data_IF_152073681152
#
_entry.id   IF_152073681152
#
_cell.length_a   1.000
_cell.length_b   1.000
_cell.length_c   1.000
_cell.angle_alpha   90.00
_cell.angle_beta   90.00
_cell.angle_gamma   90.00
#
_symmetry.space_group_name_H-M   'P 1'
#
loop_
_entity.id
_entity.type
_entity.pdbx_description
1 polymer ?
#
# COMPACT_ATOMS: atom_id res chain seq x y z
N UNK A 1 10.81 5.53 23.22
CA UNK A 1 10.23 5.40 23.95
C UNK A 1 9.00 5.78 22.84
N UNK A 2 8.10 4.60 23.02
CA UNK A 2 6.10 4.85 22.50
C UNK A 2 6.23 6.64 22.95
N UNK A 3 5.24 7.23 21.93
CA UNK A 3 4.83 8.13 22.05
C UNK A 3 3.24 8.09 22.87
N UNK A 4 2.99 6.88 22.94
CA UNK A 4 1.53 7.01 23.82
C UNK A 4 1.60 5.40 23.47
N UNK A 5 0.06 5.19 24.84
CA UNK A 5 0.45 3.38 25.48
C UNK A 5 -0.29 2.76 24.24
N UNK A 6 0.38 1.19 24.86
CA UNK A 6 -0.27 0.06 23.80
C UNK A 6 -1.56 0.36 23.58
N UNK A 7 -2.27 -0.13 22.78
CA UNK A 7 -3.64 -0.71 22.03
C UNK A 7 -4.06 1.12 22.14
N UNK A 8 -3.84 2.22 22.20
CA UNK A 8 -4.38 3.55 22.82
C UNK A 8 -5.02 3.81 21.12
N UNK A 9 -4.25 3.57 20.27
CA UNK A 9 -4.64 3.79 18.55
C UNK A 9 -4.04 3.00 17.78
N UNK A 10 -5.01 2.79 16.54
CA UNK A 10 -4.18 2.00 15.41
C UNK A 10 -3.00 2.62 14.69
N UNK A 11 -2.25 2.19 14.13
CA UNK A 11 -1.19 2.74 13.32
C UNK A 11 -0.41 1.41 12.80
N UNK A 12 -0.32 1.27 11.10
CA UNK A 12 -0.02 0.46 10.22
C UNK A 12 0.88 0.06 10.50
N UNK A 13 2.05 -0.86 10.23
CA UNK A 13 3.15 -1.75 10.91
C UNK A 13 3.84 -2.38 10.28
N UNK A 14 4.58 -2.22 9.20
CA UNK A 14 5.06 -3.59 8.71
C UNK A 14 6.08 -4.55 9.52
N UNK A 15 6.39 -3.82 10.69
CA UNK A 15 7.59 -3.48 11.17
C UNK A 15 7.15 -4.44 12.11
N UNK A 16 6.07 -4.27 12.61
CA UNK A 16 5.49 -5.39 13.77
C UNK A 16 4.40 -6.59 12.93
N UNK A 17 4.65 -6.79 11.35
CA UNK A 17 4.12 -7.97 11.27
C UNK A 17 5.29 -8.86 11.10
N UNK A 18 6.54 -7.84 10.20
CA UNK A 18 7.53 -8.60 9.92
C UNK A 18 8.27 -9.47 10.93
N UNK A 19 8.14 -8.73 12.52
CA UNK A 19 8.71 -9.17 13.70
C UNK A 19 8.09 -10.08 14.14
N UNK A 20 6.40 -10.13 14.22
CA UNK A 20 5.50 -11.76 14.82
C UNK A 20 5.95 -12.47 13.94
N UNK A 21 6.11 -12.58 12.49
CA UNK A 21 6.33 -13.33 11.33
C UNK A 21 7.97 -14.13 12.27
N UNK A 22 9.20 -12.92 12.31
CA UNK A 22 10.17 -13.84 13.27
C UNK A 22 10.30 -14.20 14.61
N UNK A 23 9.38 -13.72 15.47
CA UNK A 23 8.51 -14.28 17.36
C UNK A 23 7.78 -15.76 16.87
N UNK A 24 7.31 -15.94 15.63
CA UNK A 24 6.04 -17.47 14.99
C UNK A 24 7.19 -18.23 15.23
N UNK A 25 8.67 -17.66 14.23
CA UNK A 25 9.38 -18.96 13.38
C UNK A 25 10.21 -19.36 14.60
N UNK A 26 10.89 -18.22 15.73
CA UNK A 26 11.70 -18.85 16.86
C UNK A 26 11.08 -19.83 17.45
N UNK A 27 9.51 -19.55 17.97
CA UNK A 27 8.89 -20.19 18.80
C UNK A 27 8.51 -22.16 18.04
N UNK A 28 8.48 -21.88 16.41
CA UNK A 28 7.89 -23.01 16.06
C UNK A 28 9.64 -23.87 15.67
N UNK A 29 10.65 -23.38 15.90
CA UNK A 29 12.16 -23.71 15.85
C UNK A 29 12.39 -23.88 14.19
N UNK A 30 11.61 -23.54 13.84
CA UNK A 30 12.02 -23.51 12.34
C UNK A 30 11.76 -21.72 11.65
N UNK A 31 12.19 -21.89 10.60
CA UNK A 31 12.03 -20.71 9.35
C UNK A 31 11.09 -20.49 8.98
N UNK A 32 10.92 -19.34 8.69
CA UNK A 32 9.28 -18.55 8.60
C UNK A 32 8.60 -19.22 7.17
N UNK A 33 9.47 -19.47 6.22
CA UNK A 33 8.98 -20.32 5.29
C UNK A 33 8.96 -21.75 5.38
N UNK A 34 9.14 -22.34 6.03
CA UNK A 34 8.35 -23.90 6.66
C UNK A 34 7.37 -23.87 7.32
N UNK A 35 7.26 -22.67 8.38
CA UNK A 35 6.03 -22.20 9.18
C UNK A 35 4.85 -21.97 8.08
N UNK A 36 5.11 -20.99 7.35
CA UNK A 36 3.82 -20.87 6.29
C UNK A 36 3.66 -22.12 5.78
N UNK A 37 4.16 -22.87 4.59
CA UNK A 37 4.11 -24.03 4.42
C UNK A 37 3.20 -25.09 4.67
N UNK A 38 3.59 -25.37 6.30
CA UNK A 38 2.77 -26.22 7.12
C UNK A 38 1.22 -25.43 7.33
N UNK A 39 1.06 -24.05 7.94
CA UNK A 39 0.18 -23.33 8.11
C UNK A 39 -0.70 -23.59 7.19
N UNK A 40 -0.49 -23.52 5.55
CA UNK A 40 -1.63 -23.32 4.35
C UNK A 40 -1.57 -24.47 3.71
N UNK A 41 -0.83 -25.83 4.03
CA UNK A 41 -0.85 -27.16 3.47
C UNK A 41 -2.25 -27.83 3.71
N UNK A 42 -3.34 -27.79 4.76
CA UNK A 42 -4.33 -27.48 4.98
C UNK A 42 -4.74 -27.68 3.65
N UNK A 43 -4.85 -26.63 3.27
CA UNK A 43 -5.90 -25.20 2.06
C UNK A 43 -5.17 -26.24 0.25
N UNK A 44 -4.02 -26.37 0.67
CA UNK A 44 -3.45 -27.28 -0.55
C UNK A 44 -3.06 -25.89 -2.11
N UNK A 45 -2.59 -24.64 -1.04
CA UNK A 45 -1.86 -23.75 -1.93
C UNK A 45 -0.63 -23.92 -2.23
N UNK A 46 -0.35 -24.89 -2.85
CA UNK A 46 0.94 -25.01 -3.80
C UNK A 46 1.14 -24.28 -4.62
N UNK A 47 0.75 -23.35 -4.89
CA UNK A 47 1.82 -21.81 -5.53
C UNK A 47 1.61 -21.06 -4.69
N UNK A 48 1.73 -21.01 -3.31
CA UNK A 48 1.81 -20.02 -2.46
C UNK A 48 2.87 -20.16 -1.23
N UNK A 49 4.41 -19.05 -1.66
CA UNK A 49 5.45 -19.45 -0.83
C UNK A 49 6.12 -17.94 -0.77
N UNK A 50 7.28 -18.49 0.04
CA UNK A 50 8.22 -17.31 0.29
C UNK A 50 9.41 -17.50 -0.63
N UNK A 51 10.33 -18.56 -1.05
CA UNK A 51 11.19 -18.87 -2.14
C UNK A 51 10.30 -19.60 -3.22
N UNK A 52 10.85 -19.44 -4.20
CA UNK A 52 10.00 -19.69 -5.38
C UNK A 52 10.90 -20.78 -5.98
N UNK A 53 10.43 -22.08 -6.43
CA UNK A 53 10.85 -23.38 -6.93
C UNK A 53 11.49 -23.04 -8.70
N UNK A 54 11.94 -23.49 -9.51
CA UNK A 54 12.90 -22.95 -10.30
C UNK A 54 11.49 -23.21 -11.32
N UNK A 55 10.22 -23.97 -11.41
CA UNK A 55 9.41 -23.92 -11.88
C UNK A 55 8.52 -22.77 -11.86
N UNK A 56 8.11 -22.50 -10.67
CA UNK A 56 7.49 -21.29 -10.06
C UNK A 56 7.94 -20.07 -10.85
N UNK A 57 9.20 -19.55 -10.53
CA UNK A 57 10.19 -18.84 -11.13
C UNK A 57 9.42 -18.57 -12.68
N UNK A 58 10.01 -19.67 -13.01
CA UNK A 58 9.78 -19.54 -14.55
C UNK A 58 7.92 -18.88 -15.36
N UNK A 59 7.20 -19.02 -14.18
CA UNK A 59 6.34 -18.80 -14.42
C UNK A 59 5.55 -17.31 -13.53
N UNK A 60 6.84 -16.96 -12.80
CA UNK A 60 6.50 -15.75 -12.18
C UNK A 60 6.50 -14.54 -13.18
N UNK A 61 5.16 -13.80 -12.80
CA UNK A 61 4.71 -12.58 -13.81
C UNK A 61 6.27 -11.45 -13.29
N UNK A 62 6.59 -10.98 -14.40
CA UNK A 62 7.38 -9.42 -14.26
C UNK A 62 6.51 -8.39 -13.65
N UNK A 63 6.66 -8.24 -12.71
CA UNK A 63 6.43 -6.28 -12.02
C UNK A 63 6.23 -5.67 -13.14
N UNK A 64 5.80 -4.12 -13.30
CA UNK A 64 6.23 -2.99 -13.89
C UNK A 64 5.46 -2.21 -12.86
N UNK A 65 6.83 -1.04 -13.28
CA UNK A 65 6.12 0.42 -12.59
C UNK A 65 5.03 1.32 -12.98
N UNK A 66 4.70 2.50 -12.65
CA UNK A 66 3.56 2.78 -13.39
C UNK A 66 3.54 3.27 -14.62
N UNK A 67 5.21 3.14 -15.26
CA UNK A 67 4.58 3.86 -16.86
C UNK A 67 4.81 2.21 -17.55
N UNK A 68 5.20 1.47 -16.89
CA UNK A 68 4.86 -0.13 -17.50
C UNK A 68 6.37 -0.76 -17.96
N UNK A 69 7.25 -0.19 -17.49
CA UNK A 69 8.37 -0.62 -17.58
C UNK A 69 8.47 -1.69 -16.38
N UNK A 70 9.34 -3.13 -17.00
CA UNK A 70 10.03 -3.74 -15.56
C UNK A 70 10.73 -3.70 -14.81
N UNK A 71 10.64 -4.12 -13.75
CA UNK A 71 11.14 -3.89 -12.42
C UNK A 71 11.12 -5.02 -11.78
N UNK A 72 12.45 -4.64 -11.17
CA UNK A 72 12.87 -6.25 -10.06
C UNK A 72 11.65 -6.39 -8.79
N UNK A 73 11.01 -7.48 -8.52
CA UNK A 73 10.67 -7.70 -7.48
C UNK A 73 10.76 -7.76 -6.35
N UNK A 74 10.46 -7.41 -4.97
CA UNK A 74 10.92 -7.32 -3.97
C UNK A 74 11.18 -8.51 -3.02
N UNK A 75 12.35 -8.62 -2.34
CA UNK A 75 12.53 -9.60 -1.69
C UNK A 75 13.13 -8.91 -0.26
N UNK A 76 12.11 -9.42 0.90
CA UNK A 76 12.15 -9.13 1.79
C UNK A 76 12.22 -10.26 3.35
N UNK A 77 13.48 -10.63 2.74
CA UNK A 77 14.64 -11.62 4.08
C UNK A 77 14.21 -11.64 5.41
N UNK A 78 14.03 -10.46 5.57
CA UNK A 78 14.15 -10.08 7.39
C UNK A 78 12.58 -9.45 8.11
N UNK A 79 11.70 -8.75 6.80
CA UNK A 79 10.64 -8.95 7.47
C UNK A 79 9.52 -9.90 6.30
N UNK A 80 10.06 -10.84 5.93
CA UNK A 80 8.65 -11.95 5.47
C UNK A 80 7.61 -12.13 5.87
N UNK A 81 7.17 -11.83 7.29
CA UNK A 81 5.65 -11.68 8.08
C UNK A 81 5.06 -10.59 7.11
N UNK A 82 5.85 -9.80 6.75
CA UNK A 82 4.99 -8.33 6.21
C UNK A 82 4.50 -8.25 4.93
N UNK A 83 5.16 -9.16 4.41
CA UNK A 83 4.65 -9.32 2.71
C UNK A 83 5.22 -9.84 1.58
N UNK A 84 6.61 -10.83 2.09
CA UNK A 84 6.88 -11.76 0.99
C UNK A 84 6.87 -13.13 0.70
N UNK A 85 5.07 -13.01 0.66
CA UNK A 85 4.20 -14.30 0.21
C UNK A 85 4.00 -13.89 -1.30
N UNK A 86 4.21 -14.77 -2.38
CA UNK A 86 3.78 -14.97 -3.64
C UNK A 86 3.19 -16.01 -4.17
N UNK A 87 1.78 -16.17 -4.77
CA UNK A 87 0.92 -16.49 -4.52
C UNK A 87 0.13 -16.45 -6.57
N UNK A 88 -0.88 -17.42 -5.82
CA UNK A 88 -1.95 -17.11 -7.71
C UNK A 88 -3.45 -16.86 -7.31
N UNK A 89 -3.80 -16.62 -8.06
CA UNK A 89 -5.25 -16.20 -7.80
C UNK A 89 -6.12 -17.68 -7.05
N UNK A 90 -5.36 -18.43 -7.70
CA UNK A 90 -6.22 -20.16 -7.58
C UNK A 90 -5.64 -19.99 -6.19
N UNK A 91 -4.73 -20.31 -5.88
CA UNK A 91 -4.36 -20.78 -4.12
C UNK A 91 -5.13 -19.67 -2.99
N UNK A 92 -5.33 -17.92 -3.46
CA UNK A 92 -5.84 -17.19 -2.37
C UNK A 92 -7.27 -17.07 -2.60
N UNK A 93 -8.21 -18.06 -3.68
CA UNK A 93 -9.05 -18.32 -4.07
C UNK A 93 -9.77 -19.60 -3.18
N UNK A 94 -8.86 -20.92 -2.60
CA UNK A 94 -8.61 -21.91 -1.87
C UNK A 94 -8.58 -21.21 -0.27
N UNK A 95 -7.89 -20.47 -0.05
CA UNK A 95 -7.67 -19.20 1.14
C UNK A 95 -8.92 -18.48 1.38
N UNK A 96 -9.42 -17.87 0.47
CA UNK A 96 -11.07 -17.51 0.77
C UNK A 96 -12.27 -17.87 0.94
N UNK A 97 -11.81 -19.29 0.28
CA UNK A 97 -13.47 -20.53 0.70
C UNK A 97 -13.85 -20.44 1.85
N UNK A 98 -12.01 -20.85 2.32
CA UNK A 98 -12.19 -21.18 4.20
C UNK A 98 -12.27 -19.99 4.97
N UNK A 99 -11.63 -18.79 4.86
CA UNK A 99 -12.74 -17.55 5.58
C UNK A 99 -14.19 -17.49 5.36
N UNK A 100 -14.49 -17.78 4.19
CA UNK A 100 -15.65 -17.52 4.14
C UNK A 100 -16.91 -18.27 4.36
N UNK A 101 -17.04 -19.62 4.37
CA UNK A 101 -17.13 -20.89 5.21
C UNK A 101 -16.64 -21.59 5.81
N UNK A 102 -16.98 -21.64 6.94
CA UNK A 102 -16.43 -22.87 7.96
C UNK A 102 -16.46 -24.30 7.40
N UNK A 103 -17.44 -24.42 6.56
CA UNK A 103 -17.54 -25.75 5.95
C UNK A 103 -16.33 -25.91 4.80
N UNK A 104 -15.97 -25.30 4.33
CA UNK A 104 -15.23 -25.19 3.16
C UNK A 104 -13.47 -25.29 4.14
N UNK A 105 -13.28 -25.05 4.91
CA UNK A 105 -12.37 -24.91 6.00
C UNK A 105 -11.71 -26.41 6.61
N UNK A 106 -10.49 -26.88 6.44
CA UNK A 106 -9.89 -27.85 6.96
C UNK A 106 -10.18 -27.46 8.68
N UNK A 107 -10.44 -28.59 9.07
CA UNK A 107 -10.99 -28.80 11.04
C UNK A 107 -9.55 -28.55 11.71
N UNK A 108 -8.23 -28.70 11.14
CA UNK A 108 -7.77 -28.30 11.44
C UNK A 108 -7.25 -27.05 12.12
N UNK A 109 -7.76 -25.73 11.01
CA UNK A 109 -7.87 -24.49 11.05
C UNK A 109 -8.54 -23.67 10.99
N UNK A 110 -10.02 -24.21 10.80
CA UNK A 110 -11.07 -23.76 11.27
C UNK A 110 -11.50 -22.51 11.91
N UNK A 111 -10.97 -23.02 12.91
CA UNK A 111 -11.61 -22.08 14.57
C UNK A 111 -10.29 -21.20 14.61
N UNK A 112 -9.37 -20.98 14.44
CA UNK A 112 -8.43 -20.34 14.19
C UNK A 112 -8.50 -19.18 13.48
N UNK A 113 -9.05 -19.58 12.05
CA UNK A 113 -8.88 -19.28 11.03
C UNK A 113 -10.36 -17.85 10.73
N UNK A 114 -11.22 -18.36 11.70
CA UNK A 114 -12.18 -17.46 11.79
C UNK A 114 -12.49 -16.66 12.56
N UNK A 115 -11.54 -16.84 13.71
CA UNK A 115 -11.47 -16.24 15.09
C UNK A 115 -10.63 -14.92 14.30
N UNK A 116 -9.87 -14.70 13.11
CA UNK A 116 -9.09 -13.76 12.34
C UNK A 116 -9.96 -12.42 12.25
N UNK A 117 -11.40 -13.08 11.83
CA UNK A 117 -12.59 -11.70 11.74
C UNK A 117 -12.57 -10.90 12.80
N UNK A 118 -12.51 -11.00 13.78
CA UNK A 118 -12.90 -10.70 15.20
C UNK A 118 -11.93 -8.94 15.40
N UNK A 119 -13.15 -8.12 14.98
CA UNK A 119 -12.51 -6.39 15.59
C UNK A 119 -12.12 -6.58 16.78
N UNK A 120 -10.34 -6.17 16.75
CA UNK A 120 -9.15 -5.54 17.68
C UNK A 120 -9.40 -4.26 18.15
N UNK A 121 -9.76 -3.24 17.07
CA UNK A 121 -9.38 -1.81 17.73
C UNK A 121 -10.32 -0.87 15.78
N UNK A 122 -10.89 0.02 16.73
CA UNK A 122 -11.20 1.07 15.76
C UNK A 122 -9.90 1.75 14.73
N UNK A 123 -9.87 1.98 13.20
CA UNK A 123 -9.14 3.14 12.92
C UNK A 123 -9.36 4.48 13.24
N UNK A 124 -8.35 5.53 13.05
CA UNK A 124 -8.99 6.98 12.58
C UNK A 124 -10.07 7.04 12.08
N UNK A 125 -9.98 5.80 11.23
CA UNK A 125 -11.35 6.71 10.01
C UNK A 125 -12.75 5.42 10.48
N UNK A 126 -13.86 5.96 10.75
CA UNK A 126 -14.99 5.83 11.50
C UNK A 126 -15.52 4.23 10.59
N UNK A 127 -15.23 4.02 9.18
CA UNK A 127 -15.88 3.09 8.44
C UNK A 127 -14.74 1.84 8.31
N UNK A 128 -13.36 1.98 9.27
CA UNK A 128 -12.69 0.87 8.64
C UNK A 128 -12.04 0.71 10.51
N UNK A 129 -12.46 -0.50 10.36
CA UNK A 129 -11.75 -1.24 11.84
C UNK A 129 -10.37 -2.28 11.25
N UNK A 130 -10.07 -2.69 12.45
CA UNK A 130 -8.99 -4.06 12.36
C UNK A 130 -9.18 -5.09 12.87
N UNK A 131 -9.18 -5.98 12.27
CA UNK A 131 -9.74 -7.52 13.41
C UNK A 131 -7.90 -7.89 12.84
N UNK A 132 -7.46 -9.42 13.27
CA UNK A 132 -5.90 -9.65 13.23
C UNK A 132 -5.54 -10.03 11.54
N UNK A 133 -4.81 -8.89 11.28
CA UNK A 133 -4.81 -8.98 10.08
C UNK A 133 -5.37 -8.66 8.36
N UNK A 134 -6.19 -8.48 9.09
CA UNK A 134 -7.93 -7.97 8.09
C UNK A 134 -8.40 -6.53 8.51
N UNK A 135 -8.36 -5.39 7.57
CA UNK A 135 -9.06 -4.62 7.53
C UNK A 135 -10.50 -4.87 7.48
N UNK A 136 -11.71 -3.95 8.10
CA UNK A 136 -13.06 -4.76 8.30
C UNK A 136 -13.64 -3.33 8.27
N UNK A 137 -14.02 -3.07 6.80
CA UNK A 137 -14.82 -1.92 6.24
C UNK A 137 -16.21 -1.65 6.36
N UNK A 138 -16.82 -1.01 6.86
CA UNK A 138 -18.43 -0.51 6.77
C UNK A 138 -19.08 0.04 6.16
N UNK A 139 -19.41 -0.18 4.73
CA UNK A 139 -19.77 1.16 3.84
C UNK A 139 -21.51 0.65 3.33
N UNK A 140 -21.89 1.40 3.06
CA UNK A 140 -23.29 1.25 2.65
C UNK A 140 -24.05 -0.03 3.01
N UNK A 141 -24.23 0.06 4.46
CA UNK A 141 -24.51 -1.07 5.15
C UNK A 141 -24.08 -2.30 5.21
N UNK A 142 -22.26 -2.64 4.08
CA UNK A 142 -21.86 -4.10 3.85
C UNK A 142 -20.95 -3.63 4.84
N UNK A 143 -20.60 -5.00 5.17
CA UNK A 143 -19.48 -5.01 6.01
C UNK A 143 -18.05 -5.93 4.80
N UNK A 144 -16.71 -5.45 4.63
CA UNK A 144 -16.03 -5.76 3.85
C UNK A 144 -14.96 -6.36 4.63
N UNK A 145 -14.73 -7.72 4.79
CA UNK A 145 -13.47 -8.12 5.14
C UNK A 145 -12.60 -7.89 3.95
N UNK A 146 -11.32 -7.49 4.10
CA UNK A 146 -10.69 -7.21 3.16
C UNK A 146 -8.74 -7.11 3.93
N UNK A 147 -7.96 -7.27 2.87
CA UNK A 147 -6.59 -6.85 3.11
C UNK A 147 -6.16 -6.38 1.50
N UNK A 148 -5.30 -5.09 1.57
CA UNK A 148 -4.51 -4.94 0.16
C UNK A 148 -3.40 -5.25 0.21
N UNK A 149 -2.71 -5.48 -0.79
CA UNK A 149 -1.11 -5.39 -1.09
C UNK A 149 -0.34 -4.37 -2.29
N UNK A 150 0.65 -4.26 -1.67
CA UNK A 150 1.94 -3.46 -2.74
C UNK A 150 2.97 -3.57 -2.35
N UNK A 151 3.87 -4.68 -3.49
CA UNK A 151 5.16 -4.62 -3.14
C UNK A 151 5.82 -3.64 -4.75
N UNK A 152 7.32 -4.11 -5.12
CA UNK A 152 8.27 -3.47 -6.32
C UNK A 152 7.30 -4.19 -8.00
N UNK A 153 6.33 -3.62 -8.24
CA UNK A 153 5.42 -3.68 -9.25
C UNK A 153 4.47 -4.16 -9.60
N UNK A 154 3.90 -4.57 -7.94
CA UNK A 154 2.84 -5.55 -8.14
C UNK A 154 2.05 -5.07 -7.01
N UNK A 155 0.76 -4.95 -7.22
CA UNK A 155 -0.40 -5.06 -6.39
C UNK A 155 -1.26 -6.13 -6.14
N UNK A 156 -2.06 -6.44 -4.95
CA UNK A 156 -3.32 -7.18 -4.93
C UNK A 156 -4.18 -6.77 -3.56
N UNK A 157 -5.31 -7.82 -4.10
CA UNK A 157 -6.63 -7.34 -2.84
C UNK A 157 -7.19 -9.01 -2.82
N UNK A 158 -7.80 -9.12 -1.24
CA UNK A 158 -8.40 -10.07 -1.16
C UNK A 158 -9.03 -9.30 -0.12
N UNK A 159 -10.92 -10.04 -0.46
CA UNK A 159 -11.95 -9.56 0.44
C UNK A 159 -13.12 -10.28 0.39
N UNK A 160 -13.86 -10.11 1.07
CA UNK A 160 -14.83 -11.15 0.96
C UNK A 160 -16.34 -10.27 1.91
N UNK A 161 -17.05 -10.58 1.61
CA UNK A 161 -18.65 -10.39 2.07
C UNK A 161 -19.37 -11.55 2.89
N UNK A 162 -19.59 -11.95 4.29
CA UNK A 162 -20.12 -12.74 4.68
C UNK A 162 -21.44 -13.20 4.92
N UNK A 163 -22.39 -12.31 4.17
CA UNK A 163 -23.65 -11.99 3.25
C UNK A 163 -23.79 -11.45 1.77
N UNK A 164 -24.19 -11.70 0.83
CA UNK A 164 -24.61 -13.20 0.23
C UNK A 164 -23.66 -14.50 0.15
N UNK A 165 -21.79 -14.14 0.93
CA UNK A 165 -21.36 -15.02 0.82
C UNK A 165 -20.72 -14.86 -0.55
N UNK A 166 -19.82 -13.59 -0.61
CA UNK A 166 -18.74 -13.43 -2.19
C UNK A 166 -17.81 -13.03 -1.65
N UNK A 167 -16.70 -13.88 -2.84
CA UNK A 167 -15.15 -14.02 -1.86
C UNK A 167 -14.84 -13.09 -3.63
N UNK A 168 -13.65 -11.90 -3.57
CA UNK A 168 -12.88 -11.52 -4.61
C UNK A 168 -11.80 -11.69 -4.17
N UNK A 169 -10.70 -11.83 -5.26
CA UNK A 169 -9.07 -11.70 -5.19
C UNK A 169 -8.79 -11.42 -6.73
N UNK A 170 -8.32 -10.39 -6.59
CA UNK A 170 -7.74 -9.45 -7.38
C UNK A 170 -5.85 -9.82 -7.73
N UNK A 171 -5.63 -9.43 -8.71
CA UNK A 171 -3.55 -9.47 -8.58
C UNK A 171 -3.08 -8.81 -10.04
N UNK A 172 -2.39 -7.94 -9.61
CA UNK A 172 -1.42 -6.98 -10.98
C UNK A 172 -0.49 -7.25 -10.82
N UNK A 173 0.34 -7.18 -12.08
CA UNK A 173 2.06 -7.07 -12.05
C UNK A 173 2.02 -5.28 -12.41
N UNK A 174 1.25 -4.68 -11.93
CA UNK A 174 1.96 -3.37 -12.02
C UNK A 174 1.60 -2.54 -10.69
N UNK A 175 1.93 -1.48 -10.76
CA UNK A 175 1.98 -0.25 -9.42
C UNK A 175 0.82 0.69 -9.49
N UNK A 176 -0.44 0.49 -10.32
CA UNK A 176 -1.54 1.01 -10.40
C UNK A 176 -2.37 0.40 -9.34
N UNK A 177 -3.03 1.29 -8.78
CA UNK A 177 -3.74 0.60 -7.35
C UNK A 177 -4.97 -0.05 -7.96
N UNK A 178 -5.93 -1.16 -6.96
CA UNK A 178 -6.87 -1.98 -8.35
C UNK A 178 -7.57 -2.42 -6.75
N UNK A 179 -7.18 -2.27 -5.61
CA UNK A 179 -8.24 -1.96 -4.35
C UNK A 179 -10.03 -1.61 -4.84
N UNK A 180 -10.02 -0.82 -5.41
CA UNK A 180 -11.36 -0.46 -6.09
C UNK A 180 -11.92 -1.16 -7.49
N UNK A 181 -11.74 -2.47 -8.13
CA UNK A 181 -12.32 -3.20 -8.76
C UNK A 181 -12.57 -4.75 -7.79
N UNK A 182 -11.70 -4.39 -7.08
CA UNK A 182 -11.92 -5.77 -5.40
C UNK A 182 -12.76 -5.17 -4.85
N UNK A 183 -12.97 -3.73 -4.83
CA UNK A 183 -14.03 -3.59 -3.88
C UNK A 183 -15.47 -3.12 -4.22
N UNK A 184 -15.53 -3.05 -5.65
CA UNK A 184 -16.64 -2.93 -6.79
C UNK A 184 -17.09 -4.39 -7.11
N UNK A 185 -16.09 -5.12 -7.01
CA UNK A 185 -16.95 -6.92 -7.47
C UNK A 185 -17.53 -7.37 -5.99
N UNK A 186 -17.12 -7.01 -4.89
CA UNK A 186 -17.56 -7.27 -3.73
C UNK A 186 -19.04 -6.14 -3.31
N UNK A 187 -19.39 -5.00 -3.86
CA UNK A 187 -20.46 -3.76 -3.68
C UNK A 187 -20.34 -2.57 -4.97
N UNK A 188 -21.25 -3.09 -6.12
CA UNK A 188 -21.21 -2.28 -6.68
C UNK A 188 -21.66 -0.60 -6.70
N UNK A 189 -22.11 -0.56 -5.57
CA UNK A 189 -22.55 0.89 -5.34
C UNK A 189 -20.61 1.56 -5.09
N UNK A 190 -19.90 0.92 -4.37
CA UNK A 190 -18.01 1.23 -4.98
C UNK A 190 -17.65 1.69 -5.63
N UNK A 191 -17.33 2.93 -6.00
CA UNK A 191 -17.04 3.55 -7.84
C UNK A 191 -15.44 2.83 -8.28
N UNK A 192 -15.23 2.75 -9.24
CA UNK A 192 -14.33 1.88 -9.93
C UNK A 192 -13.48 3.39 -10.27
N UNK A 193 -12.28 3.55 -9.78
CA UNK A 193 -11.42 4.59 -10.08
C UNK A 193 -11.25 4.74 -11.94
N UNK A 194 -11.59 5.80 -12.40
CA UNK A 194 -10.88 6.53 -13.84
C UNK A 194 -9.52 6.07 -13.71
N UNK A 195 -9.32 5.41 -14.83
CA UNK A 195 -7.76 5.13 -15.01
C UNK A 195 -7.36 5.93 -16.31
N UNK A 196 -6.46 6.74 -15.13
CA UNK A 196 -5.76 8.12 -16.13
C UNK A 196 -4.17 7.20 -16.53
N UNK A 197 -3.51 7.39 -17.49
CA UNK A 197 -2.12 6.72 -17.65
C UNK A 197 -1.00 7.36 -17.28
N UNK A 198 -0.17 7.16 -16.98
CA UNK A 198 0.77 8.20 -16.16
C UNK A 198 1.01 8.69 -17.40
N UNK A 199 1.39 10.32 -17.40
CA UNK A 199 1.63 11.40 -18.22
C UNK A 199 3.10 10.87 -18.18
N UNK A 200 3.90 10.91 -19.87
CA UNK A 200 5.48 10.55 -19.27
C UNK A 200 5.68 12.27 -18.94
N UNK A 201 6.68 12.58 -18.36
CA UNK A 201 7.09 14.22 -17.92
C UNK A 201 8.18 13.72 -18.14
N UNK A 202 8.68 15.54 -19.28
CA UNK A 202 10.38 15.81 -19.32
C UNK A 202 10.30 16.44 -18.02
N UNK A 203 11.43 16.58 -17.54
CA UNK A 203 12.48 17.42 -17.47
C UNK A 203 12.94 18.72 -17.75
N UNK A 204 12.51 19.73 -17.33
CA UNK A 204 13.30 21.43 -17.88
C UNK A 204 14.31 21.59 -16.96
N UNK A 205 15.01 22.35 -17.58
CA UNK A 205 16.10 22.84 -16.79
C UNK A 205 15.98 24.12 -16.39
N UNK A 206 15.61 24.61 -15.00
CA UNK A 206 15.28 25.92 -14.43
C UNK A 206 16.42 26.24 -14.22
N UNK A 207 16.84 28.28 -13.96
CA UNK A 207 17.73 29.01 -13.54
C UNK A 207 17.67 28.24 -12.07
N UNK A 208 18.88 28.02 -11.34
CA UNK A 208 18.67 27.70 -10.11
C UNK A 208 18.11 28.64 -8.92
N UNK A 209 18.73 30.05 -9.59
CA UNK A 209 17.74 31.17 -8.50
C UNK A 209 16.71 31.47 -8.72
N UNK A 210 15.76 30.79 -9.17
CA UNK A 210 14.43 30.75 -9.45
C UNK A 210 13.97 29.78 -8.47
N UNK A 211 14.45 28.56 -8.20
CA UNK A 211 14.13 27.49 -7.31
C UNK A 211 14.34 27.88 -5.71
N UNK A 212 14.41 28.96 -5.66
CA UNK A 212 15.08 29.51 -3.97
C UNK A 212 13.78 29.96 -3.69
N UNK A 213 12.76 30.50 -4.39
CA UNK A 213 11.28 30.76 -4.64
C UNK A 213 10.65 29.89 -3.48
N UNK A 214 10.61 28.47 -4.09
CA UNK A 214 10.04 27.21 -3.49
C UNK A 214 10.73 26.89 -2.28
N UNK A 215 11.59 27.02 -2.14
CA UNK A 215 12.15 26.46 -0.87
C UNK A 215 10.84 26.81 0.65
N UNK A 216 10.91 26.23 1.53
CA UNK A 216 10.16 26.38 2.80
C UNK A 216 9.53 24.96 3.22
N UNK A 217 8.43 25.24 3.95
CA UNK A 217 7.50 24.39 4.73
C UNK A 217 6.25 24.47 4.27
N UNK A 218 5.60 23.39 4.25
CA UNK A 218 4.16 23.76 3.60
C UNK A 218 3.40 22.61 4.53
N UNK A 219 2.30 23.22 5.28
CA UNK A 219 1.27 22.34 5.65
C UNK A 219 0.53 21.97 5.00
N UNK A 220 0.03 20.11 4.69
CA UNK A 220 -0.83 19.35 4.35
C UNK A 220 -1.74 19.41 4.91
N UNK A 221 -1.57 18.65 6.15
CA UNK A 221 -2.83 18.46 7.34
C UNK A 221 -2.05 18.96 9.15
N UNK A 222 -2.27 19.04 9.92
CA UNK A 222 -2.56 19.56 10.91
C UNK A 222 -1.15 18.48 11.51
N UNK A 223 0.26 19.01 11.51
CA UNK A 223 1.37 18.27 12.45
C UNK A 223 2.12 17.25 10.93
N UNK A 224 1.41 17.51 9.39
CA UNK A 224 2.00 16.75 8.24
C UNK A 224 2.48 17.92 7.67
N UNK A 225 4.07 17.96 7.56
CA UNK A 225 4.30 18.99 6.84
C UNK A 225 4.98 18.55 5.51
N UNK A 226 5.43 18.55 4.19
CA UNK A 226 6.08 18.97 3.17
C UNK A 226 6.89 19.85 3.26
N UNK A 227 8.24 19.58 3.69
CA UNK A 227 9.30 20.45 3.25
C UNK A 227 10.35 20.78 1.81
N UNK A 228 10.21 21.50 1.43
CA UNK A 228 11.04 21.76 0.16
C UNK A 228 12.40 22.38 0.16
N UNK A 229 13.22 21.58 0.09
CA UNK A 229 15.28 21.78 0.67
C UNK A 229 15.37 22.09 -0.94
N UNK A 230 16.49 23.00 -0.94
CA UNK A 230 17.36 22.80 -2.39
C UNK A 230 18.57 22.38 -1.94
N UNK A 231 19.56 21.49 -2.58
CA UNK A 231 20.92 20.98 -2.81
C UNK A 231 20.86 20.83 -4.32
N UNK A 232 22.61 21.82 -3.96
CA UNK A 232 23.36 21.46 -5.66
C UNK A 232 21.90 21.73 -6.71
N UNK A 233 21.50 22.91 -6.51
CA UNK A 233 20.89 23.34 -7.56
C UNK A 233 19.67 22.79 -8.26
N UNK A 234 19.38 22.03 -7.59
CA UNK A 234 18.11 20.73 -7.43
C UNK A 234 16.86 20.79 -6.31
N UNK A 235 15.73 20.57 -6.78
CA UNK A 235 14.76 20.93 -5.34
C UNK A 235 14.49 19.46 -5.20
N UNK A 236 14.41 19.34 -3.49
CA UNK A 236 13.92 17.78 -2.83
C UNK A 236 12.42 18.67 -2.46
N UNK A 237 11.58 17.33 -1.89
CA UNK A 237 10.21 17.06 -1.23
C UNK A 237 10.71 16.28 -0.29
N UNK A 238 10.82 16.25 1.06
CA UNK A 238 10.42 15.53 2.00
C UNK A 238 8.72 15.94 2.81
N UNK A 239 7.84 14.72 2.75
CA UNK A 239 6.87 14.89 3.89
C UNK A 239 7.74 14.33 5.40
N UNK A 240 6.99 14.77 6.84
CA UNK A 240 7.36 14.32 7.54
C UNK A 240 7.21 12.53 7.99
N UNK A 241 8.06 11.90 8.64
CA UNK A 241 9.11 11.00 8.48
C UNK A 241 8.74 10.15 7.29
N UNK A 242 9.01 10.99 6.53
CA UNK A 242 9.22 10.22 5.03
C UNK A 242 10.86 10.50 4.43
N UNK A 243 11.33 9.20 3.49
CA UNK A 243 12.11 10.17 2.48
C UNK A 243 12.01 10.95 2.00
N UNK A 244 13.45 11.86 1.68
CA UNK A 244 13.77 12.79 0.87
C UNK A 244 13.60 12.78 -1.02
N UNK A 245 12.82 13.28 -1.62
CA UNK A 245 12.77 12.39 -3.32
C UNK A 245 13.01 13.85 -3.65
N UNK A 246 13.67 13.68 -4.81
CA UNK A 246 13.80 14.85 -6.01
C UNK A 246 13.33 15.38 -6.53
N UNK A 247 12.89 16.62 -6.91
CA UNK A 247 11.77 17.13 -7.80
C UNK A 247 12.28 17.70 -8.67
N UNK A 248 12.03 17.36 -9.99
CA UNK A 248 12.18 17.26 -11.46
C UNK A 248 11.44 18.57 -11.99
N UNK A 249 11.72 19.36 -12.28
CA UNK A 249 10.74 20.62 -13.42
C UNK A 249 9.88 19.99 -14.57
N UNK A 250 8.68 20.29 -14.77
CA UNK A 250 7.96 20.17 -15.88
C UNK A 250 8.17 21.46 -16.63
N UNK A 251 7.14 22.56 -16.29
CA UNK A 251 7.76 23.70 -15.86
C UNK A 251 7.96 24.69 -14.87
N UNK A 252 7.90 26.06 -15.08
CA UNK A 252 8.90 27.00 -14.14
C UNK A 252 7.72 26.21 -12.82
N UNK A 253 6.60 26.40 -12.77
CA UNK A 253 5.87 26.23 -11.34
C UNK A 253 5.46 24.52 -10.91
N UNK A 254 5.45 23.77 -12.03
CA UNK A 254 5.01 22.42 -11.64
C UNK A 254 6.38 21.40 -11.88
N UNK A 255 6.60 20.67 -10.75
CA UNK A 255 7.75 19.91 -10.50
C UNK A 255 7.05 18.39 -10.20
N UNK A 256 7.73 17.73 -10.40
CA UNK A 256 7.22 15.83 -10.75
C UNK A 256 8.42 15.17 -9.59
N UNK A 257 7.77 13.91 -9.06
CA UNK A 257 9.37 12.94 -8.42
C UNK A 257 8.59 11.76 -9.66
N UNK A 258 9.92 11.44 -9.94
CA UNK A 258 10.14 10.21 -10.63
C UNK A 258 10.16 8.63 -9.83
N UNK A 259 10.35 8.77 -8.85
CA UNK A 259 9.98 7.33 -7.71
C UNK A 259 8.96 7.38 -7.47
N UNK A 260 7.61 8.27 -7.87
CA UNK A 260 6.34 7.96 -7.28
C UNK A 260 5.51 8.99 -8.07
N UNK A 261 4.43 8.48 -8.67
CA UNK A 261 3.14 9.15 -9.28
C UNK A 261 2.69 10.81 -8.55
N UNK A 262 3.30 11.61 -8.44
CA UNK A 262 3.10 12.67 -7.68
C UNK A 262 3.60 13.98 -8.32
N UNK A 263 3.07 14.94 -8.37
CA UNK A 263 3.41 16.04 -8.90
C UNK A 263 2.92 17.62 -7.71
N UNK A 264 3.99 18.35 -7.58
CA UNK A 264 3.72 19.62 -6.81
C UNK A 264 3.39 20.64 -7.77
N UNK A 265 2.26 21.23 -7.82
CA UNK A 265 2.01 22.44 -8.43
C UNK A 265 2.35 24.05 -7.14
N UNK A 266 3.00 24.83 -7.48
CA UNK A 266 3.63 26.10 -6.59
C UNK A 266 2.58 26.92 -7.26
N UNK A 267 1.92 27.62 -6.35
CA UNK A 267 1.05 29.06 -6.94
C UNK A 267 1.19 30.14 -5.96
N UNK A 268 1.28 31.04 -6.81
CA UNK A 268 1.92 32.40 -6.51
C UNK A 268 0.90 33.81 -6.08
N UNK A 269 0.75 34.26 -5.42
CA UNK A 269 -0.20 35.39 -5.03
C UNK A 269 -0.18 36.25 -6.16
N UNK A 270 -0.60 37.69 -6.04
CA UNK A 270 -0.86 38.77 -6.99
C UNK A 270 0.43 39.43 -6.76
N UNK A 271 1.58 39.64 -5.80
CA UNK A 271 3.08 40.13 -5.81
C UNK A 271 4.21 39.37 -6.73
N UNK A 272 3.67 37.99 -7.01
CA UNK A 272 4.66 36.70 -7.53
C UNK A 272 5.32 36.18 -6.62
N UNK A 273 4.87 36.34 -4.73
CA UNK A 273 5.23 35.31 -4.08
C UNK A 273 5.13 34.03 -3.78
N UNK A 274 5.72 33.25 -3.69
CA UNK A 274 5.25 32.01 -3.45
C UNK A 274 4.25 31.53 -2.41
N UNK A 275 2.70 31.16 -2.18
CA UNK A 275 2.34 31.27 -0.82
C UNK A 275 1.54 30.07 -0.76
N UNK A 276 1.38 29.08 -1.54
CA UNK A 276 1.07 27.85 -1.15
C UNK A 276 1.56 26.71 -2.64
N UNK A 277 1.24 25.43 -1.93
CA UNK A 277 1.44 24.41 -3.37
C UNK A 277 0.45 23.74 -3.39
N UNK A 278 0.25 22.62 -4.13
CA UNK A 278 -0.92 21.43 -4.35
C UNK A 278 0.21 20.22 -5.07
N UNK A 279 -0.29 19.28 -3.68
CA UNK A 279 0.46 18.17 -3.93
C UNK A 279 -0.83 16.93 -4.53
N UNK A 280 -0.83 16.96 -5.82
CA UNK A 280 -1.56 15.58 -6.56
C UNK A 280 -0.47 14.47 -6.42
N UNK A 281 -1.92 13.72 -5.70
CA UNK A 281 -0.92 12.30 -5.91
C UNK A 281 -1.93 11.23 -5.89
N UNK A 282 -2.09 10.11 -6.52
CA UNK A 282 -3.11 9.11 -6.15
C UNK A 282 -4.53 9.50 -6.76
N UNK A 283 -4.42 10.59 -7.76
CA UNK A 283 -5.82 11.15 -8.14
C UNK A 283 -6.53 12.29 -7.16
N UNK A 284 -5.48 12.56 -6.19
CA UNK A 284 -5.95 13.41 -4.65
C UNK A 284 -5.58 15.17 -5.22
N UNK A 285 -6.03 15.82 -5.00
CA UNK A 285 -5.55 17.44 -4.89
C UNK A 285 -5.54 17.48 -3.07
N UNK A 286 -3.99 17.74 -2.68
CA UNK A 286 -3.56 17.86 -1.26
C UNK A 286 -3.37 19.89 -1.47
N UNK A 287 -4.30 21.02 -1.12
CA UNK A 287 -3.45 22.20 -1.15
C UNK A 287 -2.32 22.32 0.10
N UNK A 288 -1.47 23.01 0.34
CA UNK A 288 -0.74 23.23 1.04
C UNK A 288 -0.70 24.65 1.34
N UNK A 289 -0.82 25.76 2.50
CA UNK A 289 -0.01 26.63 2.85
C UNK A 289 1.26 26.55 3.28
N UNK A 290 2.36 27.79 2.22
CA UNK A 290 3.69 27.85 2.85
C UNK A 290 4.06 28.64 4.54
N UNK A 291 4.49 27.71 5.06
CA UNK A 291 4.57 28.62 6.72
C UNK A 291 6.03 29.49 7.01
N UNK A 292 7.21 28.96 5.86
CA UNK A 292 8.24 29.55 6.57
C UNK A 292 8.67 29.50 4.78
#
# INVERSE_FOLDING_TARGET
MLTRSIGAAYEYSNLGMGLLGHLLSLQAKVDYATLVSRTIQPLQMIDTQIHLTAEQQARFATGHDALGNPVSSWDLPTLAGAGGLRSTATDLLKFLAANLDQELAPSSITVPLHNTHTIQIQTGSPEVAMALGWHVLTQNQTEIILHNGGTGGFRSFIGFVKQPRLGVVVLSNSEHEISDIGLHLLDRQHPLTQYQPPKQRVAIALDPTVLDAYVGQYELAPNFILTITKDQGRLYAQATGQAKLELFAETATQFFITDVDAQITFLHDSQGEVTRLVLHQSGQELPANKLT
#
